data_IF_073515344484
#
_entry.id   IF_073515344484
#
_cell.length_a   1.000
_cell.length_b   1.000
_cell.length_c   1.000
_cell.angle_alpha   90.00
_cell.angle_beta   90.00
_cell.angle_gamma   90.00
#
_symmetry.space_group_name_H-M   'P 1'
#
loop_
_entity.id
_entity.type
_entity.pdbx_description
1 polymer ?
#
# COMPACT_ATOMS: atom_id res chain seq x y z
N UNK A 1 -7.60 16.43 11.55
CA UNK A 1 -6.41 15.87 11.02
C UNK A 1 -6.77 16.26 9.37
N UNK A 2 -6.92 16.78 8.70
CA UNK A 2 -7.41 17.44 7.45
C UNK A 2 -6.42 18.57 7.62
N UNK A 3 -6.36 19.71 8.60
CA UNK A 3 -6.38 21.29 9.19
C UNK A 3 -4.46 20.06 9.90
N UNK A 4 -3.09 20.80 9.08
CA UNK A 4 -2.11 19.74 9.08
C UNK A 4 -1.56 21.14 9.82
N UNK A 5 -1.93 22.20 9.50
CA UNK A 5 -1.35 23.59 9.19
C UNK A 5 -1.85 23.74 11.06
N UNK A 6 -2.93 23.64 11.52
CA UNK A 6 -3.13 23.63 12.76
C UNK A 6 -2.75 22.61 13.86
N UNK A 7 -2.18 21.79 13.82
CA UNK A 7 -0.74 21.14 14.36
C UNK A 7 0.53 21.85 14.07
N UNK A 8 1.11 22.69 13.50
CA UNK A 8 2.25 23.54 12.69
C UNK A 8 3.02 22.85 12.27
N UNK A 9 2.22 21.81 10.92
CA UNK A 9 3.02 21.62 9.65
C UNK A 9 2.70 21.96 8.59
N UNK A 10 3.42 22.11 7.73
CA UNK A 10 3.05 22.95 6.29
C UNK A 10 2.58 22.61 5.49
N UNK A 11 2.25 23.18 4.22
CA UNK A 11 1.28 22.55 3.34
C UNK A 11 2.14 21.82 2.35
N UNK A 12 3.90 21.43 2.05
CA UNK A 12 4.65 21.35 1.53
C UNK A 12 5.34 20.08 2.24
N UNK A 13 5.17 19.67 3.84
CA UNK A 13 5.52 18.90 4.58
C UNK A 13 4.32 17.48 4.13
N UNK A 14 3.10 17.79 3.80
CA UNK A 14 1.77 16.98 3.03
C UNK A 14 2.18 16.33 1.58
N UNK A 15 2.00 15.04 1.25
CA UNK A 15 1.61 14.40 0.34
C UNK A 15 0.72 14.49 -0.29
N UNK A 16 0.61 14.89 -1.64
CA UNK A 16 -0.69 14.57 -2.23
C UNK A 16 -1.21 13.36 -2.46
N UNK A 17 -2.29 13.23 -2.74
CA UNK A 17 -2.56 12.14 -2.67
C UNK A 17 -3.83 11.79 -3.81
N UNK A 18 -3.65 10.99 -4.87
CA UNK A 18 -5.02 10.81 -5.45
C UNK A 18 -5.77 9.79 -5.21
N UNK A 19 -6.99 9.97 -6.46
CA UNK A 19 -8.45 9.27 -5.97
C UNK A 19 -8.93 9.98 -4.97
N UNK A 20 -9.36 11.46 -5.09
CA UNK A 20 -9.87 11.71 -3.37
C UNK A 20 -9.37 11.29 -2.49
N UNK A 21 -7.81 11.24 -1.99
CA UNK A 21 -7.62 10.99 -0.62
C UNK A 21 -6.52 12.00 -0.20
N UNK A 22 -6.37 12.27 0.69
CA UNK A 22 -5.36 13.27 1.69
C UNK A 22 -4.25 12.54 2.86
N UNK A 23 -2.98 12.92 2.60
CA UNK A 23 -2.21 12.59 3.58
C UNK A 23 -2.52 13.41 5.15
N UNK A 24 -3.05 12.74 6.46
CA UNK A 24 -3.67 12.71 7.14
C UNK A 24 -2.28 12.32 8.41
N UNK A 25 -1.53 13.80 9.16
CA UNK A 25 -0.78 13.27 10.15
C UNK A 25 -0.91 13.38 11.58
N UNK A 26 -0.52 12.58 12.57
CA UNK A 26 -0.94 12.56 13.52
C UNK A 26 -0.12 11.96 14.60
N UNK A 27 -0.24 11.33 15.86
CA UNK A 27 0.42 10.76 16.87
C UNK A 27 0.44 9.54 17.36
N UNK A 28 1.31 8.41 17.47
CA UNK A 28 1.24 7.25 17.97
C UNK A 28 1.90 7.47 19.50
N UNK A 29 1.22 7.35 20.42
CA UNK A 29 1.32 7.45 22.22
C UNK A 29 1.14 6.55 22.92
N UNK A 30 1.65 6.31 23.67
CA UNK A 30 1.55 5.09 24.67
C UNK A 30 2.67 5.49 26.11
N UNK A 31 2.08 4.98 27.34
CA UNK A 31 2.85 5.01 28.38
C UNK A 31 3.69 4.02 28.44
N UNK A 32 5.04 3.77 29.05
CA UNK A 32 5.94 2.88 29.78
C UNK A 32 6.25 2.83 30.51
N UNK A 33 6.63 1.82 31.89
CA UNK A 33 7.36 2.07 32.82
C UNK A 33 8.92 1.96 32.32
N UNK A 34 9.79 2.53 32.22
CA UNK A 34 11.26 1.92 31.92
C UNK A 34 12.23 2.36 33.08
N UNK A 35 13.38 1.34 33.63
CA UNK A 35 14.57 2.14 34.00
C UNK A 35 14.72 3.00 33.82
N UNK A 36 15.37 4.18 34.86
CA UNK A 36 15.80 5.27 34.35
C UNK A 36 17.57 5.09 34.30
N UNK A 37 18.70 5.97 34.34
CA UNK A 37 19.80 6.04 34.32
C UNK A 37 20.33 5.35 35.91
N UNK A 38 19.69 5.58 36.93
CA UNK A 38 19.68 5.61 38.41
C UNK A 38 18.88 4.25 38.89
N UNK A 39 18.42 3.90 38.08
CA UNK A 39 17.86 2.27 38.17
C UNK A 39 16.67 2.27 38.93
N UNK A 40 15.91 3.41 38.56
CA UNK A 40 14.41 3.92 39.23
C UNK A 40 13.73 3.79 38.11
N UNK A 41 12.76 2.85 38.58
CA UNK A 41 11.50 2.56 37.51
C UNK A 41 10.61 4.18 37.43
N UNK A 42 10.22 4.66 36.63
CA UNK A 42 9.10 5.87 35.95
C UNK A 42 8.63 5.70 34.62
N UNK A 43 7.53 6.37 34.73
CA UNK A 43 6.57 6.31 33.47
C UNK A 43 7.47 7.18 32.51
N UNK A 44 7.20 6.09 31.44
CA UNK A 44 7.63 7.54 30.36
C UNK A 44 6.97 7.86 29.50
N UNK A 45 6.35 9.11 28.24
CA UNK A 45 5.50 9.08 27.39
C UNK A 45 6.43 8.59 26.45
N UNK A 46 5.96 7.59 25.90
CA UNK A 46 6.66 7.19 24.11
C UNK A 46 5.38 8.00 23.23
N UNK A 47 6.25 8.75 22.28
CA UNK A 47 5.46 9.15 20.92
C UNK A 47 6.12 9.16 19.99
N UNK A 48 5.45 9.06 18.71
CA UNK A 48 6.30 9.00 17.50
C UNK A 48 5.29 9.50 16.40
N UNK A 49 5.24 10.63 15.61
CA UNK A 49 4.45 10.79 14.33
C UNK A 49 4.65 9.80 13.62
N UNK A 50 2.79 9.65 12.91
CA UNK A 50 2.64 8.77 12.11
C UNK A 50 1.62 9.99 10.60
N UNK A 51 1.83 9.45 9.57
CA UNK A 51 1.04 9.57 8.40
C UNK A 51 0.82 8.82 7.96
N UNK A 52 -0.68 8.51 7.51
CA UNK A 52 -1.67 7.74 6.88
C UNK A 52 -2.46 8.05 6.07
N UNK A 53 -2.87 7.64 4.88
CA UNK A 53 -3.99 8.08 3.96
C UNK A 53 -5.26 8.07 4.46
N UNK A 54 -6.32 9.16 4.49
CA UNK A 54 -7.72 9.35 4.79
C UNK A 54 -8.46 9.80 2.76
N UNK A 55 -9.71 9.17 3.45
CA UNK A 55 -10.78 9.24 2.54
C UNK A 55 -11.04 11.19 2.56
N UNK A 56 -10.92 11.94 1.25
CA UNK A 56 -11.49 13.48 1.05
C UNK A 56 -12.99 13.24 2.12
N UNK A 57 -12.76 14.18 3.10
CA UNK A 57 -14.60 14.51 3.71
C UNK A 57 -15.54 15.21 2.83
N UNK A 58 -16.64 14.39 3.06
CA UNK A 58 -17.57 14.95 2.49
C UNK A 58 -17.60 15.06 0.94
N UNK A 59 -16.39 14.87 0.12
CA UNK A 59 -16.42 14.59 -1.52
C UNK A 59 -17.52 13.55 -1.75
N UNK A 60 -18.04 14.09 -3.11
CA UNK A 60 -19.23 13.48 -3.81
C UNK A 60 -19.20 12.45 -4.06
N UNK A 61 -19.78 10.69 -3.96
CA UNK A 61 -19.12 9.50 -4.37
C UNK A 61 -19.14 9.30 -5.93
N UNK A 62 -19.68 9.93 -6.65
CA UNK A 62 -19.87 9.90 -8.03
C UNK A 62 -18.00 11.11 -8.53
N UNK A 63 -18.09 11.98 -7.78
CA UNK A 63 -17.08 12.88 -8.05
C UNK A 63 -15.29 11.87 -7.73
N UNK A 64 -15.52 11.12 -6.47
CA UNK A 64 -14.71 10.25 -5.88
C UNK A 64 -14.40 9.37 -6.95
N UNK A 65 -15.50 8.82 -7.53
CA UNK A 65 -15.64 7.18 -8.30
C UNK A 65 -15.12 7.79 -9.95
N UNK A 66 -15.20 9.31 -10.35
CA UNK A 66 -14.73 9.92 -11.70
C UNK A 66 -13.75 10.38 -11.71
N UNK A 67 -12.74 10.47 -10.20
CA UNK A 67 -11.22 10.52 -10.30
C UNK A 67 -10.51 9.77 -10.03
N UNK A 68 -11.09 8.70 -10.23
CA UNK A 68 -10.44 7.33 -9.62
C UNK A 68 -9.10 7.61 -11.04
N UNK A 69 -7.80 6.99 -10.20
CA UNK A 69 -6.86 6.31 -11.41
C UNK A 69 -7.29 5.61 -12.46
N UNK A 70 -8.39 4.55 -12.41
CA UNK A 70 -8.82 3.61 -13.45
C UNK A 70 -9.71 4.50 -14.47
N UNK A 71 -9.80 5.88 -14.14
CA UNK A 71 -10.50 6.43 -15.30
C UNK A 71 -10.08 7.85 -15.41
N UNK A 72 -9.34 8.30 -14.64
CA UNK A 72 -8.39 9.66 -14.59
C UNK A 72 -6.71 9.10 -14.85
N UNK A 73 -6.05 9.60 -15.79
CA UNK A 73 -4.60 10.12 -15.74
C UNK A 73 -4.40 11.15 -15.24
N UNK A 74 -3.34 11.46 -14.12
CA UNK A 74 -3.02 12.17 -13.17
C UNK A 74 -2.10 13.06 -13.99
N UNK A 75 -1.03 12.14 -14.78
CA UNK A 75 -0.21 12.81 -15.68
C UNK A 75 -0.39 13.67 -16.95
N UNK A 76 -1.66 13.50 -17.40
CA UNK A 76 -2.17 14.58 -18.77
C UNK A 76 -3.28 14.99 -18.39
N UNK A 77 -4.05 14.76 -17.08
CA UNK A 77 -5.45 15.63 -16.57
C UNK A 77 -6.67 15.12 -17.09
N UNK A 78 -6.35 13.96 -18.20
CA UNK A 78 -7.40 13.51 -18.96
C UNK A 78 -8.41 12.11 -18.33
N UNK A 79 -9.53 12.82 -18.27
CA UNK A 79 -10.65 11.64 -17.87
C UNK A 79 -11.03 10.67 -19.08
N UNK A 80 -11.07 9.56 -18.67
CA UNK A 80 -11.84 8.69 -19.47
C UNK A 80 -13.36 8.43 -18.98
N UNK A 81 -13.95 8.89 -17.55
CA UNK A 81 -14.83 8.35 -16.93
C UNK A 81 -16.47 8.86 -17.97
N UNK A 82 -17.20 7.65 -18.25
CA UNK A 82 -18.67 7.48 -18.76
C UNK A 82 -19.55 6.73 -17.93
N UNK A 83 -20.99 6.62 -18.09
CA UNK A 83 -21.78 5.98 -17.63
C UNK A 83 -21.23 4.66 -17.79
N UNK A 84 -20.98 4.55 -19.81
CA UNK A 84 -20.81 3.34 -20.58
C UNK A 84 -19.70 2.32 -19.92
N UNK A 85 -18.68 3.01 -19.77
CA UNK A 85 -17.33 2.40 -19.43
C UNK A 85 -17.39 2.15 -17.93
N UNK A 86 -18.46 2.73 -17.15
CA UNK A 86 -17.81 2.49 -15.50
C UNK A 86 -18.56 1.34 -15.42
N UNK A 87 -19.77 0.90 -16.04
CA UNK A 87 -20.43 -0.16 -15.90
C UNK A 87 -20.28 -1.32 -16.29
N UNK A 88 -18.99 -1.62 -16.99
CA UNK A 88 -18.60 -2.45 -17.57
C UNK A 88 -17.90 -3.68 -16.37
N UNK A 89 -17.92 -5.02 -16.13
CA UNK A 89 -17.48 -5.55 -15.13
C UNK A 89 -16.12 -5.65 -14.60
N UNK A 90 -15.10 -5.13 -15.96
CA UNK A 90 -13.95 -5.33 -15.15
C UNK A 90 -13.50 -3.60 -14.23
N UNK A 91 -13.98 -2.75 -14.73
CA UNK A 91 -14.35 -1.35 -14.04
C UNK A 91 -15.18 -1.51 -12.75
N UNK A 92 -16.08 -1.84 -13.01
CA UNK A 92 -16.96 -2.06 -11.95
C UNK A 92 -16.38 -3.19 -10.35
N UNK A 93 -15.39 -3.93 -10.97
CA UNK A 93 -14.48 -4.88 -9.30
C UNK A 93 -13.65 -4.05 -9.13
N UNK A 94 -13.00 -3.34 -9.96
CA UNK A 94 -11.90 -2.43 -9.62
C UNK A 94 -12.66 -1.05 -9.11
N UNK A 95 -13.66 -0.46 -8.88
CA UNK A 95 -14.45 0.36 -8.28
C UNK A 95 -14.69 -0.19 -7.17
N UNK A 96 -15.35 -1.26 -6.74
CA UNK A 96 -15.59 -1.78 -5.84
C UNK A 96 -14.91 -1.96 -4.96
N UNK A 97 -13.43 -2.38 -5.28
CA UNK A 97 -12.37 -2.70 -4.47
C UNK A 97 -12.04 -1.28 -3.92
N UNK A 98 -12.26 -0.08 -4.52
CA UNK A 98 -11.60 0.97 -3.45
C UNK A 98 -12.82 1.66 -2.88
N UNK A 99 -14.08 1.29 -2.95
CA UNK A 99 -15.33 2.02 -2.18
C UNK A 99 -15.74 0.70 -1.21
N UNK A 100 -15.56 -0.60 -1.49
CA UNK A 100 -16.10 -1.67 -0.37
C UNK A 100 -15.84 -1.28 1.05
N UNK A 101 -17.13 -0.96 2.01
CA UNK A 101 -16.57 -1.04 3.43
C UNK A 101 -16.34 0.85 3.56
N UNK A 102 -16.16 1.53 2.60
CA UNK A 102 -16.20 3.08 2.61
C UNK A 102 -17.89 3.61 3.36
N UNK A 103 -17.78 4.15 4.15
CA UNK A 103 -19.11 5.43 5.20
C UNK A 103 -19.47 6.34 4.27
N UNK A 104 -20.79 6.17 3.73
CA UNK A 104 -21.54 7.36 3.28
C UNK A 104 -22.74 8.15 3.78
N UNK A 105 -22.73 8.90 3.22
CA UNK A 105 -23.85 9.64 4.36
C UNK A 105 -25.26 10.27 2.81
N UNK A 106 -25.86 10.05 3.02
CA UNK A 106 -26.99 10.25 2.20
C UNK A 106 -27.41 11.75 1.94
N UNK A 107 -27.20 12.71 0.91
CA UNK A 107 -27.28 13.74 0.56
C UNK A 107 -29.08 14.85 0.64
N UNK A 108 -29.66 13.53 0.98
CA UNK A 108 -31.15 13.81 0.91
C UNK A 108 -31.91 13.09 2.81
N UNK A 109 -33.04 13.71 2.69
CA UNK A 109 -33.62 12.93 3.78
C UNK A 109 -33.43 13.13 5.08
N UNK A 110 -33.13 12.22 5.83
CA UNK A 110 -32.42 12.18 6.90
C UNK A 110 -31.29 11.73 7.20
N UNK A 111 -30.26 12.03 6.30
CA UNK A 111 -28.89 12.39 6.06
C UNK A 111 -28.73 10.84 6.86
N UNK A 112 -28.74 9.37 6.56
CA UNK A 112 -28.51 8.43 7.18
C UNK A 112 -27.11 7.99 6.26
N UNK A 113 -25.87 7.61 7.69
CA UNK A 113 -24.67 7.05 7.31
C UNK A 113 -24.65 5.80 7.16
N UNK A 114 -23.90 5.22 6.11
CA UNK A 114 -23.94 3.66 6.11
C UNK A 114 -22.79 3.02 5.48
N UNK A 115 -21.86 1.87 5.53
CA UNK A 115 -20.58 1.45 4.85
C UNK A 115 -21.24 0.81 3.84
N UNK A 116 -20.88 0.81 2.95
CA UNK A 116 -20.93 0.32 1.07
C UNK A 116 -20.67 -0.99 1.42
N UNK A 117 -20.99 -1.86 0.66
CA UNK A 117 -21.28 -3.81 0.95
C UNK A 117 -20.84 -3.97 -0.43
N UNK A 118 -21.92 -3.61 -1.94
CA UNK A 118 -21.81 -4.40 -3.10
C UNK A 118 -22.00 -2.59 -4.04
N UNK A 119 -22.44 -3.41 -5.63
CA UNK A 119 -22.97 -2.57 -6.48
C UNK A 119 -24.00 -3.23 -7.01
N UNK A 120 -25.30 -2.19 -7.15
CA UNK A 120 -26.32 -2.83 -7.77
C UNK A 120 -26.62 -2.55 -9.26
N UNK A 121 -27.25 -2.52 -10.04
CA UNK A 121 -28.06 -2.53 -11.52
C UNK A 121 -28.20 -0.56 -10.87
N UNK A 122 -27.77 -0.45 -12.63
CA UNK A 122 -28.65 0.84 -13.05
C UNK A 122 -29.54 1.14 -12.31
N UNK A 123 -29.55 2.76 -11.67
CA UNK A 123 -30.66 3.37 -10.85
C UNK A 123 -32.40 3.26 -11.44
N UNK A 124 -32.04 3.50 -12.95
CA UNK A 124 -33.47 3.38 -14.08
C UNK A 124 -33.74 1.55 -14.14
N UNK A 125 -33.28 1.07 -14.55
CA UNK A 125 -33.37 -0.61 -14.36
C UNK A 125 -33.69 -0.85 -12.54
N UNK A 126 -33.00 -1.02 -12.21
CA UNK A 126 -33.30 -1.62 -10.88
C UNK A 126 -34.31 -1.61 -10.06
N UNK A 127 -34.93 -2.81 -10.08
CA UNK A 127 -36.55 -2.25 -9.32
C UNK A 127 -36.66 -2.83 -7.69
N UNK A 128 -37.26 -2.56 -7.00
CA UNK A 128 -37.63 -2.78 -5.84
C UNK A 128 -39.19 -2.85 -5.31
N UNK A 129 -39.13 -3.57 -4.16
CA UNK A 129 -40.85 -3.49 -3.57
C UNK A 129 -40.76 -3.06 -2.63
N UNK A 130 -41.33 -1.43 -2.76
CA UNK A 130 -41.77 -0.73 -1.29
C UNK A 130 -42.58 -1.24 -0.22
N UNK A 131 -42.48 -0.47 0.78
CA UNK A 131 -42.88 -0.59 1.99
C UNK A 131 -44.80 -0.69 1.73
N UNK A 132 -45.28 0.00 0.69
CA UNK A 132 -46.66 0.07 0.07
C UNK A 132 -47.11 -1.19 -0.64
N UNK A 133 -46.56 -1.75 -0.84
CA UNK A 133 -46.10 -2.97 -1.77
C UNK A 133 -46.02 -2.74 -3.65
N UNK A 134 -45.97 -1.60 -3.51
CA UNK A 134 -45.90 -1.47 -5.31
C UNK A 134 -44.16 -1.09 -5.78
N UNK A 135 -44.09 -1.58 -7.07
CA UNK A 135 -42.65 -1.61 -7.54
C UNK A 135 -42.44 -0.26 -8.31
N UNK A 136 -40.88 -0.14 -7.87
CA UNK A 136 -40.68 1.57 -8.55
C UNK A 136 -39.26 0.97 -8.60
N UNK A 137 -38.52 1.65 -10.25
CA UNK A 137 -37.08 1.77 -10.33
C UNK A 137 -36.85 2.73 -8.85
N UNK A 138 -35.56 2.25 -8.92
CA UNK A 138 -34.74 3.39 -8.34
C UNK A 138 -34.95 4.89 -8.33
N UNK A 139 -34.41 5.37 -9.82
CA UNK A 139 -35.03 6.51 -10.67
C UNK A 139 -36.30 6.57 -10.17
N UNK A 140 -37.15 6.30 -10.31
CA UNK A 140 -38.75 6.73 -10.26
C UNK A 140 -39.72 6.59 -8.18
N UNK A 141 -38.97 6.03 -7.97
CA UNK A 141 -38.89 6.37 -6.37
C UNK A 141 -38.79 7.64 -6.28
N UNK A 142 -37.38 7.85 -5.94
CA UNK A 142 -37.00 8.91 -5.75
C UNK A 142 -37.55 10.59 -6.62
N UNK A 143 -37.67 10.51 -8.46
CA UNK A 143 -38.84 11.42 -8.60
C UNK A 143 -40.11 11.48 -7.85
N UNK A 144 -40.66 10.49 -7.71
CA UNK A 144 -41.96 10.04 -7.25
C UNK A 144 -42.02 11.25 -5.68
N UNK A 145 -40.93 10.05 -4.69
CA UNK A 145 -41.25 10.30 -3.22
C UNK A 145 -40.38 11.87 -2.85
N UNK A 146 -39.23 11.93 -3.35
CA UNK A 146 -38.40 12.97 -3.05
C UNK A 146 -38.22 14.39 -3.79
N UNK A 147 -38.86 14.00 -5.33
CA UNK A 147 -38.90 14.97 -6.17
C UNK A 147 -37.50 15.26 -6.65
N UNK A 148 -36.84 14.41 -6.97
CA UNK A 148 -35.35 14.50 -7.49
C UNK A 148 -35.33 13.73 -8.72
N UNK A 149 -35.34 14.17 -9.72
CA UNK A 149 -34.53 13.95 -11.00
C UNK A 149 -32.75 13.62 -10.77
N UNK A 150 -32.55 12.30 -11.33
CA UNK A 150 -31.35 11.89 -10.76
C UNK A 150 -30.67 12.72 -12.31
N UNK A 151 -29.51 12.85 -12.27
CA UNK A 151 -28.66 13.42 -13.58
C UNK A 151 -28.19 11.83 -14.40
N UNK A 152 -27.62 11.36 -13.43
CA UNK A 152 -27.32 9.78 -14.28
C UNK A 152 -27.89 8.45 -13.81
N UNK A 153 -29.42 8.36 -14.20
CA UNK A 153 -30.04 7.48 -13.68
C UNK A 153 -29.69 5.88 -14.30
N UNK A 154 -28.46 6.01 -15.31
CA UNK A 154 -27.92 4.77 -16.00
C UNK A 154 -26.98 4.26 -15.28
N UNK A 155 -26.47 5.26 -14.28
CA UNK A 155 -25.34 4.36 -14.05
C UNK A 155 -25.55 3.29 -12.47
N UNK A 156 -24.69 2.72 -12.12
CA UNK A 156 -25.42 1.55 -11.24
C UNK A 156 -25.15 2.27 -9.52
N UNK A 157 -25.86 1.74 -9.05
CA UNK A 157 -26.56 1.96 -7.50
C UNK A 157 -25.52 1.09 -6.32
N UNK A 158 -24.96 1.57 -5.42
CA UNK A 158 -24.76 1.08 -4.31
C UNK A 158 -25.48 0.57 -3.24
N UNK A 159 -25.16 -0.70 -2.67
CA UNK A 159 -25.62 -1.41 -1.36
C UNK A 159 -25.39 -1.10 0.24
N UNK A 160 -26.02 -1.01 0.66
CA UNK A 160 -25.41 -1.02 2.03
C UNK A 160 -24.80 -2.54 3.09
N UNK A 161 -23.85 -2.37 3.41
CA UNK A 161 -23.23 -4.08 3.94
C UNK A 161 -24.37 -4.87 4.99
N UNK A 162 -24.91 -3.75 5.83
CA UNK A 162 -25.57 -4.70 6.62
C UNK A 162 -27.20 -4.99 5.68
N UNK A 163 -27.45 -4.12 4.97
CA UNK A 163 -28.57 -4.11 4.34
C UNK A 163 -28.48 -4.57 2.72
N UNK A 164 -28.23 -5.74 2.39
CA UNK A 164 -28.10 -5.70 0.73
C UNK A 164 -28.57 -5.45 -0.19
N UNK A 165 -30.13 -5.69 0.36
CA UNK A 165 -31.41 -5.24 -0.35
C UNK A 165 -31.66 -3.70 -0.47
N UNK A 166 -30.67 -2.68 0.08
CA UNK A 166 -31.23 -1.09 0.39
C UNK A 166 -29.97 -0.67 -0.85
N UNK A 167 -30.80 -0.20 -2.02
CA UNK A 167 -30.01 0.56 -2.55
C UNK A 167 -30.14 1.77 -2.96
N UNK A 168 -28.88 2.67 -3.44
CA UNK A 168 -28.67 3.99 -3.23
C UNK A 168 -28.24 4.62 -4.66
N UNK A 169 -28.79 5.64 -5.36
CA UNK A 169 -27.89 6.19 -6.56
C UNK A 169 -26.69 7.22 -5.68
N UNK A 170 -25.92 6.55 -6.84
CA UNK A 170 -24.28 6.91 -6.47
C UNK A 170 -24.19 8.57 -6.16
N UNK A 171 -24.95 9.64 -7.01
CA UNK A 171 -24.61 10.98 -7.60
C UNK A 171 -25.31 11.63 -5.75
N UNK A 172 -25.97 10.48 -5.05
CA UNK A 172 -26.99 11.10 -3.64
C UNK A 172 -26.29 10.61 -2.55
N UNK A 173 -25.05 10.50 -2.38
CA UNK A 173 -23.74 10.22 -1.53
C UNK A 173 -23.00 10.75 -1.55
N UNK A 174 -22.47 11.69 -0.40
CA UNK A 174 -20.95 11.76 -0.05
C UNK A 174 -20.24 11.35 1.00
N UNK A 175 -18.77 10.96 0.68
CA UNK A 175 -17.79 10.26 1.77
C UNK A 175 -17.78 10.55 3.39
N UNK A 176 -18.32 9.70 4.44
CA UNK A 176 -18.69 10.46 5.56
C UNK A 176 -16.95 10.65 5.95
N UNK A 177 -16.73 11.54 7.16
CA UNK A 177 -15.61 12.53 7.41
C UNK A 177 -14.51 11.05 8.21
N UNK A 178 -13.51 11.36 8.50
CA UNK A 178 -11.96 11.26 8.95
C UNK A 178 -12.05 9.79 8.70
N UNK A 179 -12.27 8.88 7.59
CA UNK A 179 -11.91 7.47 7.08
C UNK A 179 -10.81 7.20 6.22
N UNK A 180 -9.74 6.11 7.42
CA UNK A 180 -8.80 6.07 6.75
C UNK A 180 -9.04 5.07 6.00
N UNK A 181 -7.76 4.87 4.39
CA UNK A 181 -7.74 4.43 3.17
C UNK A 181 -6.81 3.09 3.88
N UNK A 182 -7.61 2.05 3.69
CA UNK A 182 -7.29 0.61 4.03
C UNK A 182 -6.39 0.55 3.05
N UNK A 183 -4.92 -0.65 2.76
CA UNK A 183 -4.32 -1.05 2.24
C UNK A 183 -5.13 -2.04 1.06
N UNK A 184 -6.18 -2.25 0.97
CA UNK A 184 -6.86 -2.77 -0.16
C UNK A 184 -7.12 -1.78 -1.14
N UNK A 185 -7.46 -0.57 -0.22
CA UNK A 185 -8.00 0.82 -1.40
C UNK A 185 -6.82 1.81 -2.00
N UNK A 186 -5.50 1.63 -1.32
CA UNK A 186 -4.18 1.97 -2.20
C UNK A 186 -3.66 1.69 -3.36
N UNK A 187 -3.65 2.82 -4.09
CA UNK A 187 -2.94 2.99 -5.36
C UNK A 187 -1.33 2.62 -4.86
N UNK A 188 -0.62 2.08 -5.72
CA UNK A 188 1.06 2.01 -5.53
C UNK A 188 1.91 3.45 -6.13
N UNK A 189 0.52 4.51 -6.56
CA UNK A 189 1.16 5.43 -6.63
C UNK A 189 1.04 6.50 -4.88
N UNK A 190 -0.38 6.02 -4.29
CA UNK A 190 -0.37 6.85 -2.92
C UNK A 190 0.79 6.01 -1.98
N UNK A 191 1.17 4.44 -2.21
CA UNK A 191 1.98 4.12 -1.54
C UNK A 191 3.40 4.50 -1.69
N UNK A 192 4.11 5.40 -3.04
CA UNK A 192 4.70 5.52 -3.00
C UNK A 192 4.79 7.08 -2.74
N UNK A 193 3.98 7.92 -2.84
CA UNK A 193 3.69 8.87 -2.27
C UNK A 193 4.08 9.46 -0.23
N UNK A 194 3.52 8.04 -0.27
CA UNK A 194 3.15 8.09 1.54
C UNK A 194 4.88 7.90 1.94
N UNK A 195 5.53 6.80 1.59
CA UNK A 195 6.56 6.25 1.29
C UNK A 195 7.57 7.27 1.36
N UNK A 196 7.70 8.21 0.54
CA UNK A 196 8.40 9.27 0.12
C UNK A 196 8.21 10.69 1.31
N UNK A 197 7.01 10.69 2.02
CA UNK A 197 6.97 11.55 2.73
C UNK A 197 6.93 11.42 4.09
N UNK A 198 6.97 9.86 3.98
CA UNK A 198 7.42 9.70 5.90
C UNK A 198 9.07 9.25 5.79
N UNK A 199 9.74 8.77 4.80
CA UNK A 199 11.01 9.12 4.71
C UNK A 199 12.13 10.31 5.41
N UNK A 200 11.77 10.76 6.45
CA UNK A 200 12.44 12.27 7.04
C UNK A 200 13.95 11.28 7.56
N UNK A 201 14.75 11.93 7.98
CA UNK A 201 15.43 12.17 8.50
C UNK A 201 15.43 11.84 10.08
N UNK A 202 16.44 11.61 10.83
CA UNK A 202 15.88 11.17 12.41
C UNK A 202 16.04 12.54 12.90
N UNK A 203 16.65 13.74 12.88
CA UNK A 203 16.35 14.68 13.63
C UNK A 203 15.06 15.89 12.98
N UNK A 204 14.78 15.63 11.71
CA UNK A 204 13.16 15.99 10.99
C UNK A 204 12.30 15.45 12.06
N UNK A 205 12.32 14.06 12.01
CA UNK A 205 11.46 12.98 12.94
C UNK A 205 11.64 13.82 14.42
N UNK A 206 12.47 13.40 14.99
CA UNK A 206 12.43 14.24 16.08
C UNK A 206 11.62 15.19 17.02
N UNK A 207 11.95 16.60 15.82
CA UNK A 207 11.40 17.88 15.89
C UNK A 207 10.30 17.57 15.67
N UNK A 208 9.39 16.93 14.52
CA UNK A 208 7.95 16.42 13.81
C UNK A 208 6.71 15.99 15.06
N UNK A 209 8.06 15.19 15.52
CA UNK A 209 7.42 14.29 16.66
C UNK A 209 7.06 15.52 17.68
N UNK A 210 8.02 16.01 18.33
CA UNK A 210 8.27 17.85 19.16
C UNK A 210 7.01 18.50 19.15
N UNK A 211 6.67 18.78 17.55
CA UNK A 211 5.51 19.50 17.43
C UNK A 211 4.25 19.08 17.61
N UNK A 212 4.35 18.09 17.18
CA UNK A 212 2.71 17.08 17.32
C UNK A 212 2.20 16.87 18.50
N UNK A 213 3.54 16.47 19.27
CA UNK A 213 3.14 15.99 20.84
C UNK A 213 2.42 17.68 21.52
N UNK A 214 3.00 18.30 21.41
CA UNK A 214 2.97 19.61 21.56
C UNK A 214 1.29 20.21 21.43
N UNK A 215 1.35 20.36 19.91
CA UNK A 215 -0.04 20.19 19.38
C UNK A 215 -1.18 19.50 20.09
N UNK A 216 -1.72 18.28 20.31
CA UNK A 216 -2.08 17.73 20.95
C UNK A 216 -2.11 17.94 22.40
N UNK A 217 -1.46 18.88 23.01
CA UNK A 217 -1.25 19.16 24.80
C UNK A 217 -0.81 18.21 25.48
N UNK A 218 0.40 17.02 24.80
CA UNK A 218 0.96 16.36 26.11
C UNK A 218 2.04 16.61 25.59
N UNK A 219 1.97 17.99 26.97
CA UNK A 219 3.22 19.12 27.05
C UNK A 219 3.05 19.56 28.93
N UNK A 220 3.65 20.09 29.30
CA UNK A 220 3.35 20.55 30.89
C UNK A 220 2.28 22.12 30.78
N UNK A 221 1.88 22.37 31.51
CA UNK A 221 0.11 23.34 31.42
C UNK A 221 -0.76 22.75 30.70
N UNK A 222 -0.70 21.77 30.35
CA UNK A 222 -1.96 20.82 29.91
C UNK A 222 -3.20 20.32 31.28
N UNK A 223 -4.21 21.29 31.70
CA UNK A 223 -4.92 21.33 32.27
C UNK A 223 -5.95 19.53 32.80
N UNK A 224 -5.76 19.19 32.16
CA UNK A 224 -6.37 17.34 32.08
C UNK A 224 -5.01 16.74 33.08
N UNK A 225 -4.10 17.18 32.57
CA UNK A 225 -2.80 15.78 33.06
C UNK A 225 -2.49 16.86 34.45
N UNK A 226 -2.73 18.15 34.47
CA UNK A 226 -1.82 18.67 35.50
C UNK A 226 -3.29 17.81 36.67
N UNK A 227 -4.63 17.98 36.26
CA UNK A 227 -5.70 17.58 37.65
C UNK A 227 -5.67 16.27 37.79
N UNK A 228 -4.63 15.42 37.21
CA UNK A 228 -4.33 14.08 37.18
C UNK A 228 -2.72 13.80 38.13
N UNK A 229 -2.86 15.35 38.16
CA UNK A 229 -1.32 14.74 39.02
C UNK A 229 0.26 14.36 38.75
N UNK A 230 -0.41 14.14 36.81
CA UNK A 230 0.76 14.09 35.74
C UNK A 230 1.33 15.45 35.35
N UNK A 231 2.75 15.35 35.17
CA UNK A 231 3.69 16.20 34.29
C UNK A 231 4.42 15.68 33.60
N UNK A 232 4.73 15.99 32.38
CA UNK A 232 5.31 15.61 31.14
C UNK A 232 6.59 16.62 30.85
N UNK A 233 7.50 15.43 30.53
CA UNK A 233 9.18 16.24 30.67
C UNK A 233 8.26 17.23 29.41
N UNK A 234 9.17 18.32 29.07
CA UNK A 234 9.23 19.15 27.83
C UNK A 234 9.95 18.65 26.36
N UNK A 235 11.40 18.01 27.02
CA UNK A 235 12.36 17.66 25.89
C UNK A 235 12.61 15.94 25.81
N UNK A 236 13.06 15.34 24.87
CA UNK A 236 13.30 14.13 25.20
C UNK A 236 13.92 13.34 25.80
N UNK A 237 14.15 12.38 26.60
CA UNK A 237 15.19 11.71 27.69
C UNK A 237 15.60 11.63 26.61
N UNK A 238 16.85 11.77 27.19
CA UNK A 238 18.42 11.41 26.95
C UNK A 238 19.13 10.29 27.48
N UNK A 239 19.32 9.06 26.81
CA UNK A 239 20.32 7.92 26.50
C UNK A 239 21.61 7.68 26.53
N UNK A 240 22.46 7.21 27.36
CA UNK A 240 24.05 6.96 26.97
C UNK A 240 23.81 5.81 26.38
N UNK A 241 24.12 5.38 24.97
CA UNK A 241 24.36 4.76 24.21
C UNK A 241 25.83 4.36 24.27
N UNK A 242 26.14 3.19 23.88
CA UNK A 242 27.22 2.54 23.56
C UNK A 242 27.54 1.58 21.79
N UNK A 243 28.71 2.19 21.50
CA UNK A 243 28.46 1.77 20.07
C UNK A 243 29.80 0.16 20.47
N UNK A 244 28.93 -1.20 19.59
CA UNK A 244 29.90 -1.94 19.63
C UNK A 244 30.91 -2.05 18.66
N UNK A 245 31.64 -2.99 18.70
CA UNK A 245 33.31 -2.95 17.56
C UNK A 245 31.75 -4.11 16.54
N UNK A 246 32.58 -3.87 15.10
CA UNK A 246 31.87 -4.73 13.99
C UNK A 246 32.35 -6.07 14.35
N UNK A 247 31.69 -6.75 14.25
CA UNK A 247 32.15 -8.15 14.25
C UNK A 247 33.50 -8.38 12.42
N UNK A 248 34.27 -9.47 12.65
CA UNK A 248 34.99 -9.41 11.54
C UNK A 248 34.29 -10.54 10.05
N UNK A 249 34.64 -10.34 9.35
CA UNK A 249 33.08 -11.18 8.48
C UNK A 249 34.43 -11.94 7.52
N UNK A 250 34.64 -13.64 7.85
CA UNK A 250 35.09 -14.34 7.27
C UNK A 250 34.87 -15.01 5.74
N UNK A 251 35.73 -14.94 4.83
CA UNK A 251 35.28 -15.80 3.67
C UNK A 251 36.28 -16.35 3.02
N UNK A 252 35.85 -17.05 1.90
CA UNK A 252 36.67 -18.45 1.37
C UNK A 252 38.17 -17.72 1.41
N UNK A 253 38.82 -18.78 1.13
CA UNK A 253 40.59 -18.64 0.67
C UNK A 253 41.33 -17.62 1.66
N UNK A 254 40.72 -17.60 3.24
CA UNK A 254 41.39 -16.49 4.17
C UNK A 254 40.91 -15.04 3.95
N UNK A 255 39.73 -14.71 3.23
CA UNK A 255 39.31 -13.45 2.94
C UNK A 255 39.04 -12.75 4.14
N UNK A 256 39.37 -11.71 4.56
CA UNK A 256 38.56 -10.83 5.67
C UNK A 256 37.82 -9.57 4.71
N UNK A 257 35.86 -9.34 4.91
CA UNK A 257 35.64 -8.19 4.51
C UNK A 257 36.09 -7.20 5.81
N UNK A 258 36.21 -5.58 4.96
CA UNK A 258 36.34 -4.70 5.61
C UNK A 258 34.96 -3.99 5.91
N UNK A 259 34.51 -3.56 7.05
CA UNK A 259 33.27 -3.89 7.03
C UNK A 259 32.99 -2.14 7.59
N UNK A 260 32.35 -1.52 6.89
CA UNK A 260 31.71 -0.03 7.24
C UNK A 260 30.31 0.73 7.65
N UNK A 261 30.24 0.73 8.78
CA UNK A 261 28.92 1.65 8.78
C UNK A 261 28.35 0.41 8.85
N UNK A 262 28.36 -1.27 9.28
CA UNK A 262 27.61 -2.01 9.42
C UNK A 262 27.25 -2.51 7.33
N UNK A 263 28.09 -2.06 6.72
CA UNK A 263 28.17 -2.29 5.46
C UNK A 263 29.56 -2.87 4.76
N UNK A 264 29.41 -3.57 4.01
CA UNK A 264 31.16 -4.44 3.42
C UNK A 264 29.96 -4.74 2.21
N UNK A 265 31.17 -4.64 0.59
CA UNK A 265 30.77 -4.70 -0.38
C UNK A 265 32.30 -5.61 -0.89
N UNK A 266 31.79 -7.03 -1.19
CA UNK A 266 32.97 -7.58 -1.58
C UNK A 266 33.01 -8.43 -3.08
N UNK A 267 33.42 -8.03 -3.79
CA UNK A 267 33.37 -8.68 -5.50
C UNK A 267 34.08 -9.40 -5.56
N UNK A 268 35.69 -9.81 -4.94
CA UNK A 268 36.31 -10.49 -5.13
C UNK A 268 36.64 -12.19 -4.10
N UNK A 269 35.93 -12.10 -3.43
CA UNK A 269 35.88 -13.16 -2.20
C UNK A 269 35.27 -14.08 -2.92
N UNK A 270 35.85 -15.10 -2.39
CA UNK A 270 34.83 -16.85 -2.50
C UNK A 270 33.97 -16.67 -1.44
N UNK A 271 32.96 -17.59 -1.67
CA UNK A 271 32.44 -17.93 -0.50
C UNK A 271 33.02 -19.00 0.33
N UNK A 272 32.61 -18.66 1.79
CA UNK A 272 33.25 -19.63 3.18
C UNK A 272 33.00 -20.86 2.55
N UNK A 273 31.99 -21.09 2.00
CA UNK A 273 31.25 -22.89 1.41
C UNK A 273 30.99 -22.83 0.18
N UNK A 274 31.81 -22.57 -0.67
CA UNK A 274 31.01 -22.85 -1.88
C UNK A 274 30.08 -23.81 -2.41
N UNK A 275 29.21 -23.45 -2.95
CA UNK A 275 28.18 -24.70 -3.69
C UNK A 275 28.96 -25.30 -5.42
N UNK A 276 28.18 -26.58 -5.40
CA UNK A 276 28.78 -26.88 -6.83
C UNK A 276 26.95 -27.06 -7.51
N UNK A 277 26.76 -26.22 -8.99
CA UNK A 277 25.72 -26.11 -9.92
C UNK A 277 25.87 -27.39 -11.14
N UNK A 278 25.48 -28.16 -10.80
CA UNK A 278 26.24 -29.28 -12.31
C UNK A 278 25.04 -29.49 -12.81
N UNK A 279 23.76 -29.38 -12.76
CA UNK A 279 22.92 -29.55 -13.23
C UNK A 279 21.58 -28.21 -13.03
N UNK A 280 21.31 -27.98 -14.21
CA UNK A 280 19.88 -26.59 -13.86
C UNK A 280 19.85 -26.45 -15.41
N UNK A 281 18.58 -25.34 -15.27
CA UNK A 281 18.13 -25.16 -16.34
C UNK A 281 17.62 -23.33 -16.16
N UNK A 282 17.63 -22.99 -16.97
CA UNK A 282 16.80 -21.66 -17.06
C UNK A 282 15.43 -21.39 -17.88
N UNK A 283 14.73 -20.54 -17.14
CA UNK A 283 13.10 -20.57 -17.39
C UNK A 283 13.02 -18.83 -17.89
N UNK A 284 12.80 -19.05 -19.23
CA UNK A 284 12.90 -17.30 -19.52
C UNK A 284 11.25 -16.82 -19.95
N UNK A 285 10.49 -15.75 -18.95
CA UNK A 285 9.99 -15.35 -18.93
C UNK A 285 9.76 -13.83 -19.27
N UNK A 286 11.02 -13.06 -20.03
CA UNK A 286 10.54 -12.26 -20.53
C UNK A 286 9.71 -11.84 -21.98
N UNK A 287 9.22 -10.66 -21.84
CA UNK A 287 8.09 -9.95 -22.90
C UNK A 287 9.23 -10.01 -24.25
N UNK A 288 8.00 -9.97 -25.56
CA UNK A 288 8.78 -9.59 -26.70
C UNK A 288 9.78 -8.61 -26.49
N UNK A 289 9.02 -7.67 -26.16
CA UNK A 289 9.97 -6.29 -26.24
C UNK A 289 11.40 -6.99 -25.67
N UNK A 290 11.26 -6.99 -23.83
CA UNK A 290 12.03 -7.12 -23.41
C UNK A 290 12.99 -8.65 -24.12
N UNK A 291 13.13 -9.51 -24.92
CA UNK A 291 13.57 -10.46 -25.28
C UNK A 291 14.57 -9.48 -26.13
N UNK A 292 14.05 -8.49 -27.02
CA UNK A 292 15.44 -7.89 -27.91
C UNK A 292 15.84 -7.09 -27.37
N UNK A 293 15.87 -6.54 -25.97
CA UNK A 293 16.92 -5.82 -25.27
C UNK A 293 17.83 -6.53 -24.26
N UNK A 294 17.54 -7.66 -24.02
CA UNK A 294 17.95 -8.55 -22.88
C UNK A 294 19.02 -10.08 -23.98
N UNK A 295 20.18 -9.69 -24.11
CA UNK A 295 20.80 -10.74 -24.80
C UNK A 295 21.15 -11.94 -23.80
N UNK A 296 19.93 -13.13 -23.81
CA UNK A 296 19.83 -13.72 -22.34
C UNK A 296 21.44 -14.58 -22.72
N UNK A 297 21.55 -15.22 -23.77
CA UNK A 297 22.81 -16.33 -23.59
C UNK A 297 24.07 -15.43 -22.72
N UNK A 298 24.06 -14.33 -23.05
CA UNK A 298 25.37 -13.80 -22.34
C UNK A 298 24.85 -13.29 -21.14
N UNK A 299 23.64 -13.01 -20.43
CA UNK A 299 23.42 -12.80 -19.46
C UNK A 299 23.22 -14.10 -18.44
N UNK A 300 23.25 -15.22 -18.85
CA UNK A 300 23.34 -16.68 -18.47
C UNK A 300 25.03 -16.42 -18.01
N UNK A 301 25.79 -16.54 -19.19
CA UNK A 301 27.20 -17.00 -19.15
C UNK A 301 27.86 -15.52 -18.05
N UNK A 302 27.12 -14.97 -17.77
CA UNK A 302 27.69 -13.62 -16.69
C UNK A 302 27.60 -13.92 -15.50
N UNK A 303 26.21 -14.56 -15.16
CA UNK A 303 26.21 -15.58 -14.00
C UNK A 303 26.96 -16.27 -13.77
N UNK A 304 27.21 -17.42 -14.85
CA UNK A 304 28.17 -18.37 -14.38
C UNK A 304 29.73 -17.95 -13.99
N UNK A 305 30.15 -16.71 -14.76
CA UNK A 305 31.43 -16.25 -14.76
C UNK A 305 31.13 -15.65 -13.00
N UNK A 306 30.14 -15.24 -12.87
CA UNK A 306 30.35 -14.06 -11.97
C UNK A 306 30.35 -15.36 -10.50
N UNK A 307 29.28 -16.33 -10.26
CA UNK A 307 29.58 -17.67 -9.45
C UNK A 307 31.01 -17.92 -9.28
N UNK A 308 31.24 -18.46 -10.86
CA UNK A 308 33.22 -19.00 -10.49
C UNK A 308 33.53 -18.56 -9.59
N UNK A 309 33.59 -17.11 -10.34
CA UNK A 309 34.42 -15.94 -9.39
C UNK A 309 34.71 -15.99 -7.91
N UNK A 310 33.20 -16.28 -7.19
CA UNK A 310 33.00 -16.63 -5.89
C UNK A 310 33.40 -17.78 -5.43
N UNK A 311 34.24 -18.57 -6.48
CA UNK A 311 34.20 -20.28 -5.86
C UNK A 311 33.73 -20.74 -6.06
N UNK A 312 32.27 -20.85 -6.36
CA UNK A 312 31.40 -22.08 -6.62
C UNK A 312 32.02 -22.98 -8.21
N UNK A 313 31.61 -24.03 -8.11
CA UNK A 313 31.50 -24.88 -9.07
C UNK A 313 30.36 -25.06 -10.12
N UNK A 314 30.48 -24.59 -10.88
CA UNK A 314 28.83 -23.94 -11.99
C UNK A 314 29.52 -25.03 -13.24
N UNK A 315 28.35 -25.36 -14.15
CA UNK A 315 28.69 -26.13 -15.00
C UNK A 315 27.94 -25.19 -15.83
N UNK A 316 28.23 -25.28 -17.01
CA UNK A 316 26.99 -24.67 -18.44
C UNK A 316 25.87 -24.95 -18.35
N UNK A 317 24.81 -24.03 -18.59
CA UNK A 317 23.58 -24.02 -18.36
C UNK A 317 22.90 -25.90 -19.52
N UNK A 318 22.59 -26.43 -18.86
CA UNK A 318 22.11 -27.87 -19.55
C UNK A 318 20.92 -27.19 -20.34
N UNK A 319 19.87 -26.53 -20.37
CA UNK A 319 18.98 -26.40 -20.86
C UNK A 319 18.42 -24.49 -21.01
N UNK A 320 18.12 -24.22 -21.83
CA UNK A 320 17.07 -22.56 -21.84
C UNK A 320 16.16 -22.59 -22.57
N UNK A 321 15.03 -22.75 -21.70
CA UNK A 321 13.65 -22.68 -22.48
C UNK A 321 12.69 -21.50 -22.31
N UNK A 322 11.86 -20.75 -23.13
CA UNK A 322 11.28 -19.73 -23.74
C UNK A 322 9.83 -20.07 -23.60
N UNK A 323 9.04 -19.38 -22.09
CA UNK A 323 7.62 -19.65 -21.69
C UNK A 323 6.99 -18.73 -22.93
N UNK A 324 6.59 -19.06 -23.98
CA UNK A 324 5.42 -18.86 -24.58
C UNK A 324 4.11 -18.60 -23.97
N UNK A 325 3.68 -17.10 -23.51
CA UNK A 325 2.45 -17.32 -22.84
C UNK A 325 1.37 -18.52 -23.18
N UNK A 326 1.13 -18.72 -21.45
CA UNK A 326 -0.02 -19.17 -22.10
C UNK A 326 -0.43 -19.47 -20.34
N UNK A 327 -1.39 -18.83 -20.03
CA UNK A 327 -2.30 -18.67 -18.68
C UNK A 327 -1.32 -19.65 -17.60
N UNK A 328 -0.94 -18.71 -16.71
CA UNK A 328 -1.41 -19.25 -15.69
C UNK A 328 -1.00 -18.09 -14.28
N UNK A 329 -1.91 -17.68 -13.27
CA UNK A 329 -2.23 -16.87 -12.73
C UNK A 329 -1.18 -16.88 -11.60
N UNK A 330 0.13 -17.56 -11.81
CA UNK A 330 1.22 -17.28 -10.44
C UNK A 330 2.46 -17.04 -10.98
N UNK A 331 2.19 -16.82 -12.31
CA UNK A 331 3.87 -16.66 -12.17
C UNK A 331 4.06 -14.99 -12.99
N UNK A 332 5.29 -14.43 -12.07
CA UNK A 332 5.61 -12.82 -12.31
C UNK A 332 6.00 -12.42 -13.61
N UNK A 333 5.24 -12.61 -15.08
CA UNK A 333 5.89 -11.89 -16.19
C UNK A 333 6.70 -10.59 -16.06
N UNK A 334 7.95 -11.34 -16.74
CA UNK A 334 9.12 -10.22 -16.72
C UNK A 334 10.50 -10.54 -16.30
N UNK A 335 10.42 -11.62 -15.95
CA UNK A 335 11.81 -12.00 -15.25
C UNK A 335 12.66 -13.38 -15.82
N UNK A 336 13.59 -13.46 -15.34
CA UNK A 336 14.47 -14.74 -15.40
C UNK A 336 14.10 -15.14 -14.49
N UNK A 337 14.47 -17.10 -14.38
CA UNK A 337 13.56 -17.40 -13.04
C UNK A 337 14.75 -18.58 -13.60
N UNK A 338 15.63 -19.17 -12.08
CA UNK A 338 16.59 -20.25 -12.22
C UNK A 338 15.85 -21.20 -11.82
N UNK A 339 15.81 -22.45 -11.87
CA UNK A 339 15.67 -23.77 -11.87
C UNK A 339 16.51 -24.88 -11.36
N UNK A 340 16.48 -24.80 -10.12
CA UNK A 340 17.77 -25.90 -9.75
C UNK A 340 16.77 -26.99 -9.78
N UNK A 341 17.37 -28.09 -10.72
CA UNK A 341 16.87 -29.60 -11.14
C UNK A 341 18.08 -30.68 -10.33
N UNK A 342 17.24 -31.16 -9.33
CA UNK A 342 17.82 -32.01 -8.27
C UNK A 342 18.20 -33.46 -9.06
N UNK A 343 17.36 -34.12 -9.77
CA UNK A 343 17.29 -35.15 -10.58
C UNK A 343 16.94 -34.84 -11.83
N UNK A 344 17.33 -35.85 -13.16
CA UNK A 344 16.99 -35.79 -14.09
C UNK A 344 15.85 -35.98 -14.39
N UNK A 345 14.88 -34.96 -15.24
CA UNK A 345 13.80 -35.40 -15.75
C UNK A 345 13.12 -36.45 -16.12
N UNK A 346 12.24 -36.61 -14.79
CA UNK A 346 10.69 -37.65 -15.21
C UNK A 346 9.51 -36.52 -14.57
N UNK A 347 8.68 -36.15 -15.40
CA UNK A 347 7.74 -35.31 -14.41
C UNK A 347 7.82 -34.26 -13.50
N UNK A 348 7.54 -33.25 -14.15
CA UNK A 348 7.75 -31.82 -13.48
C UNK A 348 6.60 -31.71 -11.65
N UNK A 349 5.52 -32.54 -11.91
CA UNK A 349 4.43 -33.00 -10.99
C UNK A 349 4.92 -33.31 -9.86
N UNK A 350 6.68 -34.47 -9.00
CA UNK A 350 6.69 -34.37 -8.01
C UNK A 350 7.82 -34.40 -7.28
N UNK A 351 8.84 -33.39 -7.74
CA UNK A 351 10.31 -33.25 -7.19
C UNK A 351 10.97 -31.76 -6.81
N UNK A 352 11.27 -31.71 -6.00
CA UNK A 352 11.56 -30.46 -4.96
C UNK A 352 12.33 -29.49 -5.60
N UNK A 353 11.68 -29.03 -6.93
CA UNK A 353 12.87 -27.88 -7.62
C UNK A 353 12.95 -26.69 -6.65
N UNK A 354 13.83 -26.26 -6.45
CA UNK A 354 13.93 -24.56 -5.68
C UNK A 354 14.39 -24.03 -6.73
N UNK A 355 12.89 -22.64 -7.07
CA UNK A 355 13.46 -21.86 -8.07
C UNK A 355 13.38 -20.83 -7.13
N UNK A 356 14.89 -20.14 -7.82
CA UNK A 356 15.48 -19.26 -7.69
C UNK A 356 15.41 -17.96 -8.93
N UNK A 357 14.53 -16.86 -8.10
CA UNK A 357 13.67 -15.66 -8.64
C UNK A 357 15.24 -14.48 -8.58
N UNK A 358 16.20 -14.30 -9.98
CA UNK A 358 16.79 -13.17 -9.88
C UNK A 358 16.16 -12.10 -10.51
N UNK A 359 16.14 -10.99 -9.36
CA UNK A 359 15.38 -9.49 -9.69
C UNK A 359 16.48 -8.91 -10.88
#
# INVERSE_FOLDING_TARGET
>A
LYDHEAFGFRSDEMAELMDGKYMGIGLSKSVKVLEDDGGKCCPFVVADVKRSAFHADGQNLLDKISQMSVFFDHRTGTSSFSVALSSRPDFLKSILQIIKGLYVTTLYGKKKTFPIGGIGAAANALRFKSANGSHYTIEQYFKKHYNIQLKCPGLFTVSERHKPHSYYPVELLSVAPSQRVTQQQQTPDDVAALIRASATLPQHRLNETKVMKNALGIAPGNPFLERAGINVEKEFTKVIGRILSAPTIVYGGSGKATVNNCKWIWDRAQFLRPAKLLNWAVCVTLTQGDLQRVPVKSYIERIENRCRSHGMQVATVSEVFYLKRQNYDGVKVGSITIVVIRHTFVDLNRSSCRLFFLK
#
